data_IF_244286458769
#
_entry.id   IF_244286458769
#
_cell.length_a   1.000
_cell.length_b   1.000
_cell.length_c   1.000
_cell.angle_alpha   90.00
_cell.angle_beta   90.00
_cell.angle_gamma   90.00
#
_symmetry.space_group_name_H-M   'P 1'
#
loop_
_entity.id
_entity.type
_entity.pdbx_description
1 polymer ?
#
# COMPACT_ATOMS: atom_id res chain seq x y z
N UNK A 1 -6.56 36.09 13.90
CA UNK A 1 -5.64 34.98 12.60
C UNK A 1 -4.85 33.96 13.48
N UNK A 2 -5.00 32.49 13.97
CA UNK A 2 -4.25 30.92 14.60
C UNK A 2 -2.81 30.95 14.44
N UNK A 3 -2.52 30.87 15.30
CA UNK A 3 -0.57 30.42 14.93
C UNK A 3 -0.73 28.84 15.34
N UNK A 4 -1.77 28.21 14.54
CA UNK A 4 -1.51 26.35 14.64
C UNK A 4 -0.68 26.13 13.91
N UNK A 5 0.18 26.76 13.16
CA UNK A 5 1.21 25.67 11.94
C UNK A 5 2.72 25.84 12.67
N UNK A 6 2.95 26.72 13.79
CA UNK A 6 4.05 26.65 14.32
C UNK A 6 4.64 25.27 14.92
N UNK A 7 4.74 24.29 14.03
CA UNK A 7 5.38 23.03 13.97
C UNK A 7 6.07 22.86 15.47
N UNK A 8 5.14 22.25 16.59
CA UNK A 8 6.45 21.46 17.29
C UNK A 8 7.45 20.50 16.82
N UNK A 9 8.52 20.59 15.96
CA UNK A 9 9.84 19.95 15.91
C UNK A 9 10.32 19.66 17.29
N UNK A 10 9.83 19.36 17.81
CA UNK A 10 10.90 19.08 19.62
C UNK A 10 10.49 17.90 19.70
N UNK A 11 8.76 17.57 19.36
CA UNK A 11 8.24 16.32 20.20
C UNK A 11 9.03 15.08 18.81
N UNK A 12 9.18 14.93 17.76
CA UNK A 12 9.94 14.09 17.04
C UNK A 12 11.76 13.83 16.82
N UNK A 13 12.51 13.65 18.22
CA UNK A 13 13.93 13.41 18.25
C UNK A 13 14.14 12.26 16.71
N UNK A 14 14.75 12.72 15.82
CA UNK A 14 16.55 12.34 15.35
C UNK A 14 16.11 10.96 14.53
N UNK A 15 15.11 10.60 14.30
CA UNK A 15 15.34 9.23 13.26
C UNK A 15 14.99 9.50 11.63
N UNK A 16 14.41 10.52 11.19
CA UNK A 16 14.10 10.86 10.22
C UNK A 16 15.38 12.09 9.24
N UNK A 17 16.63 11.94 9.51
CA UNK A 17 17.71 12.82 8.57
C UNK A 17 16.32 12.97 7.29
N UNK A 18 16.35 13.79 7.13
CA UNK A 18 15.81 14.15 5.58
C UNK A 18 17.05 13.89 4.51
N UNK A 19 16.54 12.87 4.12
CA UNK A 19 17.23 12.15 2.75
C UNK A 19 16.72 13.62 1.53
N UNK A 20 18.42 14.04 0.64
CA UNK A 20 18.39 14.68 0.23
C UNK A 20 17.70 14.27 -1.05
N UNK A 21 16.45 14.59 -1.70
CA UNK A 21 15.68 14.35 -2.85
C UNK A 21 16.31 15.30 -3.99
N UNK A 22 17.54 14.41 -4.60
CA UNK A 22 17.68 15.08 -5.52
C UNK A 22 16.54 15.00 -6.47
N UNK A 23 16.02 16.70 -7.45
CA UNK A 23 14.92 15.92 -8.42
C UNK A 23 15.63 15.46 -9.34
N UNK A 24 14.70 14.30 -9.74
CA UNK A 24 14.94 13.45 -11.02
C UNK A 24 14.80 14.67 -12.31
N UNK A 25 15.62 14.43 -12.71
CA UNK A 25 15.99 15.49 -14.10
C UNK A 25 15.39 14.38 -14.98
N UNK A 26 14.46 14.10 -15.63
CA UNK A 26 13.09 13.29 -16.18
C UNK A 26 13.74 14.20 -17.38
N UNK A 27 14.90 13.61 -18.07
CA UNK A 27 15.51 13.78 -19.78
C UNK A 27 13.83 13.66 -20.46
N UNK A 28 13.79 14.28 -22.01
CA UNK A 28 12.61 14.21 -22.49
C UNK A 28 12.72 12.32 -23.24
N UNK A 29 12.86 11.53 -22.45
CA UNK A 29 12.31 9.77 -23.13
C UNK A 29 11.01 10.46 -23.76
N UNK A 30 10.92 9.89 -24.71
CA UNK A 30 9.84 9.73 -26.00
C UNK A 30 8.65 9.62 -24.95
N UNK A 31 7.57 10.69 -25.09
CA UNK A 31 6.44 10.87 -24.08
C UNK A 31 5.36 9.51 -24.41
N UNK A 32 6.19 8.21 -23.48
CA UNK A 32 5.38 7.51 -23.72
C UNK A 32 4.02 7.53 -22.34
N UNK A 33 2.94 7.11 -23.70
CA UNK A 33 1.21 7.42 -22.84
C UNK A 33 1.40 6.86 -21.17
N UNK A 34 0.90 7.41 -20.37
CA UNK A 34 0.49 7.19 -19.04
C UNK A 34 -0.44 5.36 -19.49
N UNK A 35 -0.71 5.53 -20.19
CA UNK A 35 -1.15 3.83 -20.32
C UNK A 35 -0.64 3.45 -21.04
N UNK A 36 0.62 3.49 -21.64
CA UNK A 36 1.63 2.36 -22.25
C UNK A 36 2.22 1.76 -20.97
N UNK A 37 2.80 2.92 -20.10
CA UNK A 37 3.29 2.64 -19.03
C UNK A 37 2.80 1.63 -17.47
N UNK A 38 1.19 2.11 -17.95
CA UNK A 38 0.08 1.25 -16.85
C UNK A 38 0.14 -0.09 -16.97
N UNK A 39 0.28 -0.31 -18.73
CA UNK A 39 0.22 -1.70 -19.47
C UNK A 39 1.31 -2.25 -19.11
N UNK A 40 2.84 -1.97 -18.91
CA UNK A 40 4.12 -2.76 -19.01
C UNK A 40 3.70 -2.51 -17.67
N UNK A 41 3.46 -1.53 -16.50
CA UNK A 41 3.33 -2.09 -14.79
C UNK A 41 2.21 -3.15 -14.87
N UNK A 42 1.49 -3.36 -15.40
CA UNK A 42 0.30 -4.77 -15.09
C UNK A 42 0.84 -5.85 -15.64
N UNK A 43 1.70 -5.95 -17.19
CA UNK A 43 2.42 -6.73 -17.94
C UNK A 43 3.41 -7.13 -16.87
N UNK A 44 4.21 -6.15 -16.20
CA UNK A 44 5.42 -7.09 -15.14
C UNK A 44 4.42 -7.54 -14.54
N UNK A 45 3.80 -7.20 -13.56
CA UNK A 45 2.74 -7.81 -12.38
C UNK A 45 2.21 -9.27 -12.71
N UNK A 46 1.35 -9.15 -13.70
CA UNK A 46 0.90 -10.24 -13.86
C UNK A 46 2.10 -11.93 -14.12
N UNK A 47 3.21 -11.21 -14.72
CA UNK A 47 4.31 -12.50 -15.00
C UNK A 47 5.07 -12.87 -13.86
N UNK A 48 5.23 -11.46 -12.63
CA UNK A 48 5.42 -11.93 -10.99
C UNK A 48 4.28 -12.93 -10.66
N UNK A 49 3.19 -12.59 -10.77
CA UNK A 49 1.80 -13.31 -9.72
C UNK A 49 2.23 -14.45 -10.27
N UNK A 50 2.49 -14.89 -11.95
CA UNK A 50 2.21 -15.87 -12.45
C UNK A 50 3.52 -17.37 -11.83
N UNK A 51 4.51 -16.27 -11.70
CA UNK A 51 5.98 -17.12 -11.68
C UNK A 51 5.58 -17.62 -10.33
N UNK A 52 4.87 -16.48 -9.47
CA UNK A 52 4.89 -17.24 -8.09
C UNK A 52 3.20 -18.30 -7.43
N UNK A 53 2.76 -18.84 -8.78
CA UNK A 53 1.61 -19.22 -8.16
C UNK A 53 0.18 -18.27 -7.88
N UNK A 54 0.48 -16.82 -7.67
CA UNK A 54 -0.42 -16.20 -7.41
C UNK A 54 -1.17 -15.42 -8.41
N UNK A 55 -2.57 -14.93 -7.75
CA UNK A 55 -3.57 -14.10 -9.05
C UNK A 55 -3.89 -12.43 -8.45
N UNK A 56 -4.57 -11.88 -9.27
CA UNK A 56 -4.86 -10.73 -8.38
C UNK A 56 -6.28 -10.65 -8.40
N UNK A 57 -6.80 -10.29 -7.57
CA UNK A 57 -8.17 -10.03 -7.07
C UNK A 57 -8.57 -8.92 -6.71
N UNK A 58 -9.49 -7.98 -7.38
CA UNK A 58 -9.73 -6.92 -7.19
C UNK A 58 -10.80 -6.86 -6.27
N UNK A 59 -10.36 -5.60 -5.79
CA UNK A 59 -10.90 -4.72 -4.41
C UNK A 59 -11.64 -3.34 -5.07
N UNK A 60 -12.50 -3.16 -4.02
CA UNK A 60 -13.06 -1.43 -3.93
C UNK A 60 -11.54 -0.78 -4.18
N UNK A 61 -12.08 0.39 -4.94
CA UNK A 61 -10.99 1.54 -5.58
C UNK A 61 -11.41 2.48 -4.63
N UNK A 62 -11.29 2.29 -3.49
CA UNK A 62 -11.79 3.89 -2.16
C UNK A 62 -10.47 4.05 -1.44
N UNK A 63 -10.32 4.57 -0.66
CA UNK A 63 -9.63 5.47 0.25
C UNK A 63 -9.09 4.45 1.36
N UNK A 64 -10.05 3.53 1.43
CA UNK A 64 -9.47 1.71 2.39
C UNK A 64 -9.15 0.87 1.47
N UNK A 65 -9.05 0.94 0.17
CA UNK A 65 -8.35 -0.31 -0.73
C UNK A 65 -7.29 -0.98 -0.29
N UNK A 66 -5.72 -0.18 0.62
CA UNK A 66 -5.37 -1.26 1.28
C UNK A 66 -5.83 -2.14 2.22
N UNK A 67 -6.69 -1.41 3.35
CA UNK A 67 -7.43 -2.11 3.98
C UNK A 67 -8.21 -3.39 3.97
N UNK A 68 -9.16 -2.97 2.91
CA UNK A 68 -9.94 -4.17 1.78
C UNK A 68 -9.04 -5.73 2.27
N UNK A 69 -8.14 -4.99 1.00
CA UNK A 69 -7.00 -6.19 0.54
C UNK A 69 -6.78 -6.72 1.62
N UNK A 70 -5.88 -6.47 2.74
CA UNK A 70 -5.56 -6.87 3.80
C UNK A 70 -6.58 -7.64 4.68
N UNK A 71 -8.00 -7.09 4.62
CA UNK A 71 -9.06 -7.94 5.14
C UNK A 71 -9.39 -8.65 4.23
N UNK A 72 -9.68 -9.11 2.74
CA UNK A 72 -9.68 -10.28 2.25
C UNK A 72 -8.17 -11.28 2.16
N UNK A 73 -6.90 -10.82 2.20
CA UNK A 73 -6.68 -11.83 2.52
C UNK A 73 -6.18 -12.53 3.91
N UNK A 74 -7.00 -11.83 5.25
CA UNK A 74 -7.24 -12.37 6.68
C UNK A 74 -7.98 -12.88 6.97
N UNK A 75 -9.07 -12.70 5.63
CA UNK A 75 -10.98 -13.33 6.77
C UNK A 75 -11.49 -13.75 4.95
N UNK A 76 -10.81 -13.40 4.20
CA UNK A 76 -11.45 -14.46 2.93
C UNK A 76 -12.66 -13.00 2.22
N UNK A 77 -13.08 -12.15 3.33
CA UNK A 77 -13.62 -10.58 2.23
C UNK A 77 -13.11 -9.06 3.23
N UNK A 78 -13.92 -8.42 2.08
CA UNK A 78 -13.13 -7.06 2.48
C UNK A 78 -13.56 -6.43 4.03
N UNK A 79 -14.94 -7.14 4.51
CA UNK A 79 -15.99 -6.75 4.84
C UNK A 79 -15.33 -6.43 6.64
N UNK A 80 -13.61 -6.67 7.15
CA UNK A 80 -13.48 -6.26 8.39
C UNK A 80 -11.99 -4.89 7.95
N UNK A 81 -12.11 -4.13 6.99
CA UNK A 81 -11.36 -3.12 6.59
C UNK A 81 -11.21 -2.64 7.89
N UNK A 82 -12.22 -1.88 8.14
CA UNK A 82 -12.06 -1.06 9.09
C UNK A 82 -11.65 -1.28 10.70
N UNK A 83 -11.88 -2.70 10.85
CA UNK A 83 -11.26 -2.78 12.34
C UNK A 83 -9.89 -2.64 12.09
N UNK A 84 -9.34 -3.63 10.97
CA UNK A 84 -7.82 -3.56 10.62
C UNK A 84 -6.98 -2.17 10.48
N UNK A 85 -7.99 -1.23 9.85
CA UNK A 85 -7.60 0.40 9.91
C UNK A 85 -7.75 0.90 11.29
N UNK A 86 -8.23 0.57 11.99
CA UNK A 86 -8.11 1.26 13.76
C UNK A 86 -7.08 0.13 14.16
N UNK A 87 -6.72 -0.97 14.21
CA UNK A 87 -5.87 -1.34 14.87
C UNK A 87 -4.62 -0.74 13.97
N UNK A 88 -4.22 -1.00 12.92
CA UNK A 88 -3.36 -0.73 12.30
C UNK A 88 -2.87 1.13 12.73
N UNK A 89 -3.48 1.85 13.05
CA UNK A 89 -3.64 3.54 13.70
C UNK A 89 -3.09 3.69 15.11
N UNK A 90 -3.76 2.23 15.48
CA UNK A 90 -3.96 2.55 16.70
C UNK A 90 -2.41 1.61 17.61
N UNK A 91 -2.24 0.58 16.89
CA UNK A 91 -0.79 -0.06 17.20
C UNK A 91 0.12 -0.74 15.93
N UNK A 92 0.73 0.16 15.34
CA UNK A 92 1.86 -0.41 14.09
C UNK A 92 2.72 -1.73 14.36
N UNK A 93 2.82 -2.70 15.18
CA UNK A 93 3.30 -3.96 15.84
C UNK A 93 2.31 -4.82 15.69
N UNK A 94 1.05 -5.12 15.68
CA UNK A 94 -0.29 -6.12 16.28
C UNK A 94 -0.13 -6.58 15.05
N UNK A 95 -0.66 -6.28 13.34
CA UNK A 95 -1.00 -6.93 12.49
C UNK A 95 0.30 -8.68 12.47
N UNK A 96 1.77 -8.55 13.35
CA UNK A 96 2.13 -9.81 13.55
C UNK A 96 1.27 -11.16 13.79
N UNK A 97 0.61 -10.63 14.63
CA UNK A 97 -0.58 -11.95 15.87
C UNK A 97 -2.01 -11.82 15.20
N UNK A 98 -2.07 -11.42 14.20
CA UNK A 98 -3.30 -11.60 13.51
C UNK A 98 -3.08 -12.75 12.41
N UNK A 99 -3.90 -14.35 12.77
CA UNK A 99 -3.66 -15.53 12.73
C UNK A 99 -4.67 -15.85 11.64
N UNK A 100 -4.62 -15.98 10.21
CA UNK A 100 -5.55 -16.30 9.52
C UNK A 100 -6.17 -17.32 9.35
N UNK A 101 -7.27 -18.06 9.32
CA UNK A 101 -7.68 -19.03 9.57
C UNK A 101 -7.34 -20.24 8.15
N UNK A 102 -6.54 -20.29 7.98
CA UNK A 102 -5.76 -21.74 6.77
C UNK A 102 -5.24 -20.86 5.78
N UNK A 103 -4.39 -21.55 5.13
CA UNK A 103 -3.96 -20.56 3.61
C UNK A 103 -4.64 -21.49 2.86
N UNK A 104 -5.77 -19.95 2.27
CA UNK A 104 -6.11 -20.27 0.74
C UNK A 104 -5.19 -19.84 -0.23
N UNK A 105 -5.30 -20.90 -1.58
CA UNK A 105 -4.83 -20.40 -2.37
C UNK A 105 -4.61 -19.04 -2.55
N UNK A 106 -3.11 -18.59 -2.56
CA UNK A 106 -2.77 -17.11 -2.79
C UNK A 106 -3.34 -17.04 -3.54
N UNK A 107 -4.07 -15.16 -2.97
CA UNK A 107 -4.63 -14.16 -4.53
C UNK A 107 -3.79 -12.93 -3.68
N UNK A 108 -3.33 -11.89 -4.65
CA UNK A 108 -2.67 -10.42 -4.14
C UNK A 108 -4.41 -9.69 -4.33
N UNK A 109 -4.34 -9.30 -3.75
CA UNK A 109 -4.92 -7.61 -3.68
C UNK A 109 -4.59 -6.63 -4.29
N UNK A 110 -5.10 -6.01 -5.72
CA UNK A 110 -4.30 -4.64 -5.77
C UNK A 110 -5.54 -3.76 -6.24
#
# INVERSE_FOLDING_TARGET
>A
MDDRWRTSSQAYGAFWKAVPLEPKVVAPELETSQEAEAARRHARLERLLAAHGLAERPVAGDGNCQFRALADQLYGSEEHHDAIRAQAASSPGLLRHMAPPRPRSVKICI
#
